data_IF_778660071336
#
_entry.id   IF_778660071336
#
_cell.length_a   1.000
_cell.length_b   1.000
_cell.length_c   1.000
_cell.angle_alpha   90.00
_cell.angle_beta   90.00
_cell.angle_gamma   90.00
#
_symmetry.space_group_name_H-M   'P 1'
#
loop_
_entity.id
_entity.type
_entity.pdbx_description
1 polymer ?
#
# COMPACT_ATOMS: atom_id res chain seq x y z
N UNK A 1 0.21 10.07 19.09
CA UNK A 1 0.75 11.17 20.71
C UNK A 1 2.07 10.56 20.51
N UNK A 2 2.05 8.49 20.21
CA UNK A 2 3.28 7.79 20.37
C UNK A 2 4.57 8.21 19.57
N UNK A 3 3.88 8.65 17.88
CA UNK A 3 5.22 9.00 16.83
C UNK A 3 6.10 10.16 17.48
N UNK A 4 5.12 11.05 17.81
CA UNK A 4 5.56 12.54 18.17
C UNK A 4 7.24 12.27 19.31
N UNK A 5 6.88 11.68 20.14
CA UNK A 5 7.72 11.46 21.25
C UNK A 5 8.82 10.28 20.68
N UNK A 6 8.97 9.62 20.09
CA UNK A 6 9.72 8.79 19.55
C UNK A 6 11.10 9.66 18.48
N UNK A 7 10.15 10.55 17.79
CA UNK A 7 11.02 11.58 17.09
C UNK A 7 11.83 13.01 17.91
N UNK A 8 11.28 12.91 19.34
CA UNK A 8 11.44 13.79 20.14
C UNK A 8 12.97 12.90 20.55
N UNK A 9 12.84 11.96 21.15
CA UNK A 9 13.58 11.14 21.52
C UNK A 9 15.00 10.96 20.30
N UNK A 10 14.79 10.57 19.43
CA UNK A 10 15.66 10.86 17.72
C UNK A 10 16.67 11.92 17.53
N UNK A 11 15.93 13.39 17.79
CA UNK A 11 16.88 14.30 17.41
C UNK A 11 17.28 14.64 18.82
N UNK A 12 17.17 14.14 20.37
CA UNK A 12 18.20 14.45 21.58
C UNK A 12 19.34 13.50 21.35
N UNK A 13 19.55 12.48 20.55
CA UNK A 13 20.34 11.60 20.30
C UNK A 13 21.36 12.00 18.46
N UNK A 14 20.66 12.55 18.14
CA UNK A 14 21.50 12.88 17.20
C UNK A 14 22.58 14.17 17.45
N UNK A 15 22.09 15.05 18.36
CA UNK A 15 22.55 16.36 18.86
C UNK A 15 23.88 16.01 19.44
N UNK A 16 24.39 14.44 20.26
CA UNK A 16 25.19 13.92 21.02
C UNK A 16 26.90 13.91 20.47
N UNK A 17 26.88 13.81 19.32
CA UNK A 17 28.26 13.08 18.83
C UNK A 17 29.33 13.92 17.86
N UNK A 18 29.29 15.17 18.91
CA UNK A 18 30.57 16.23 18.21
C UNK A 18 31.35 15.83 19.38
N UNK A 19 31.90 14.91 20.16
CA UNK A 19 32.78 14.37 21.14
C UNK A 19 33.63 13.10 20.59
N UNK A 20 34.15 13.15 19.76
CA UNK A 20 35.14 12.06 18.77
C UNK A 20 35.96 12.87 18.94
N UNK A 21 36.80 12.24 20.40
CA UNK A 21 38.12 11.97 20.43
C UNK A 21 39.30 13.01 20.48
N UNK A 22 40.11 13.60 21.24
CA UNK A 22 41.33 14.28 20.96
C UNK A 22 42.25 12.92 20.47
N UNK A 23 41.73 12.25 21.04
CA UNK A 23 43.21 10.79 21.13
C UNK A 23 43.66 10.59 18.82
N UNK A 24 42.71 10.97 18.45
CA UNK A 24 43.46 10.38 16.83
C UNK A 24 44.00 11.48 16.33
N UNK A 25 44.26 13.02 17.13
CA UNK A 25 44.96 14.14 16.54
C UNK A 25 46.02 13.63 17.10
N UNK A 26 46.12 13.35 18.67
CA UNK A 26 47.59 13.02 19.23
C UNK A 26 48.17 12.15 18.68
N UNK A 27 47.70 11.06 17.69
CA UNK A 27 48.77 9.95 17.07
C UNK A 27 48.78 10.75 15.68
N UNK A 28 48.30 11.41 15.03
CA UNK A 28 48.52 12.30 14.02
C UNK A 28 49.79 12.88 13.80
N UNK A 29 49.33 14.02 15.15
CA UNK A 29 50.25 14.68 15.59
C UNK A 29 51.59 14.07 15.92
N UNK A 30 51.70 13.06 16.88
CA UNK A 30 52.78 12.23 17.20
C UNK A 30 53.63 11.85 16.11
N UNK A 31 52.99 11.01 14.89
CA UNK A 31 53.57 10.61 13.58
C UNK A 31 54.06 11.65 12.84
N UNK A 32 53.53 12.80 12.53
CA UNK A 32 53.83 13.75 11.95
C UNK A 32 55.21 14.70 12.46
N UNK A 33 55.30 14.78 14.52
CA UNK A 33 56.48 14.86 14.73
C UNK A 33 57.57 14.14 14.95
N UNK A 34 57.59 12.45 14.71
CA UNK A 34 58.30 12.13 14.46
C UNK A 34 58.78 11.61 12.90
N UNK A 35 58.32 12.07 12.07
CA UNK A 35 58.35 12.18 10.68
C UNK A 35 59.14 13.61 10.30
N UNK A 36 58.64 14.88 11.18
CA UNK A 36 59.61 16.05 11.28
C UNK A 36 60.76 15.74 12.33
N UNK A 37 60.85 15.43 13.05
CA UNK A 37 62.16 14.90 14.11
C UNK A 37 63.29 14.22 13.14
N UNK A 38 62.72 13.01 12.13
CA UNK A 38 63.40 12.34 11.49
C UNK A 38 64.01 13.40 10.30
N UNK A 39 63.16 13.84 10.06
CA UNK A 39 63.58 15.06 8.62
C UNK A 39 64.31 16.26 9.44
N UNK A 40 63.85 16.89 10.51
CA UNK A 40 65.40 17.51 11.00
C UNK A 40 66.64 17.16 11.56
N UNK A 41 66.34 15.67 12.11
CA UNK A 41 67.50 15.58 12.38
C UNK A 41 68.47 14.98 11.01
N UNK A 42 67.71 14.46 9.97
CA UNK A 42 68.15 14.25 8.60
C UNK A 42 68.99 15.51 8.04
N UNK A 43 68.56 16.70 8.21
CA UNK A 43 68.79 18.26 7.59
C UNK A 43 69.91 18.27 8.91
N UNK A 44 69.83 18.42 9.47
CA UNK A 44 71.30 19.44 10.62
C UNK A 44 72.44 17.97 10.54
N UNK A 45 72.01 17.10 9.70
CA UNK A 45 73.62 16.21 9.84
C UNK A 45 74.22 16.30 8.48
N UNK A 46 72.92 17.12 7.33
CA UNK A 46 73.11 17.78 6.49
C UNK A 46 73.69 18.69 6.31
N UNK A 47 73.35 19.60 7.04
CA UNK A 47 74.36 20.88 7.53
C UNK A 47 75.60 20.98 8.16
N UNK A 48 75.64 20.22 8.78
CA UNK A 48 76.87 19.66 9.70
C UNK A 48 77.92 19.41 8.58
N UNK A 49 78.12 20.03 7.39
CA UNK A 49 79.51 19.67 6.79
C UNK A 49 80.03 21.48 7.06
N UNK A 50 81.63 20.95 7.01
CA UNK A 50 82.07 22.50 7.49
C UNK A 50 82.24 23.44 6.40
N UNK A 51 81.85 24.52 6.72
CA UNK A 51 82.34 25.65 6.00
C UNK A 51 83.75 26.31 6.16
N UNK A 52 84.53 25.02 6.25
CA UNK A 52 86.10 25.03 6.23
C UNK A 52 86.62 23.84 5.65
N UNK A 53 86.36 23.94 4.02
CA UNK A 53 86.86 23.39 3.10
C UNK A 53 87.44 23.98 1.69
N UNK A 54 87.25 25.60 1.70
CA UNK A 54 88.16 26.10 1.12
C UNK A 54 89.60 26.33 1.62
N UNK A 55 90.03 25.82 0.49
CA UNK A 55 91.75 25.79 0.79
C UNK A 55 92.14 24.52 1.25
N UNK A 56 93.05 23.84 0.51
CA UNK A 56 93.38 22.35 0.76
C UNK A 56 93.00 20.95 -0.10
N UNK A 57 92.92 20.95 -1.69
CA UNK A 57 93.47 20.07 -2.10
C UNK A 57 94.68 19.40 -1.67
N UNK A 58 94.74 17.98 -1.18
CA UNK A 58 95.78 17.22 -0.86
C UNK A 58 94.84 16.02 -1.31
N UNK A 59 95.68 15.27 -2.72
CA UNK A 59 95.52 14.04 -2.92
C UNK A 59 95.98 13.17 -1.43
N UNK A 60 95.56 12.24 -1.11
CA UNK A 60 95.38 11.24 0.24
C UNK A 60 94.13 10.65 0.68
N UNK A 61 93.87 9.54 2.17
CA UNK A 61 92.91 8.67 2.04
C UNK A 61 92.25 9.55 2.48
N UNK A 62 91.72 11.15 3.08
CA UNK A 62 91.17 11.64 3.64
C UNK A 62 89.91 12.03 2.93
N UNK A 63 89.98 11.99 1.39
CA UNK A 63 88.79 11.96 0.71
C UNK A 63 87.57 10.73 0.66
N UNK A 64 88.47 9.96 0.42
CA UNK A 64 87.79 8.35 0.89
C UNK A 64 87.30 8.18 2.05
N UNK A 65 87.50 8.51 3.03
CA UNK A 65 86.88 8.64 4.39
C UNK A 65 86.05 9.44 4.43
N UNK A 66 85.37 10.81 3.25
CA UNK A 66 84.54 11.94 3.92
C UNK A 66 83.18 11.03 2.46
N UNK A 67 83.72 10.43 1.55
CA UNK A 67 82.63 9.50 0.73
C UNK A 67 81.96 8.49 1.04
N UNK A 68 82.86 7.47 2.20
CA UNK A 68 82.40 6.96 2.78
C UNK A 68 81.66 7.30 3.97
N UNK A 69 82.14 8.35 4.96
CA UNK A 69 80.79 9.11 5.74
C UNK A 69 79.55 9.28 5.10
N UNK A 70 79.17 9.77 3.98
CA UNK A 70 78.11 10.15 3.49
C UNK A 70 77.57 8.83 2.70
N UNK A 71 78.28 7.89 2.54
CA UNK A 71 77.44 7.15 2.34
C UNK A 71 76.86 6.33 3.83
N UNK A 72 77.59 6.42 4.50
CA UNK A 72 77.08 5.40 6.15
C UNK A 72 76.18 6.04 6.73
N UNK A 73 76.28 7.73 6.35
CA UNK A 73 74.96 8.38 6.85
C UNK A 73 73.83 8.30 6.35
N UNK A 74 74.22 8.12 4.50
CA UNK A 74 72.70 7.92 3.66
C UNK A 74 72.03 6.55 4.36
N UNK A 75 73.14 5.68 4.56
CA UNK A 75 72.44 4.10 4.81
C UNK A 75 71.91 4.67 5.77
N UNK A 76 72.63 4.99 7.19
CA UNK A 76 71.78 5.25 8.47
C UNK A 76 70.26 6.13 8.19
N UNK A 77 70.20 6.41 7.64
CA UNK A 77 69.00 7.60 7.31
C UNK A 77 67.94 6.54 6.74
N UNK A 78 68.34 5.91 5.15
CA UNK A 78 67.61 5.16 4.81
C UNK A 78 67.14 3.99 5.75
N UNK A 79 67.80 3.36 6.65
CA UNK A 79 67.93 1.85 7.59
C UNK A 79 66.51 2.65 8.37
N UNK A 80 66.40 3.90 9.00
CA UNK A 80 65.90 4.32 9.72
C UNK A 80 64.66 4.93 9.36
N UNK A 81 64.62 5.47 7.62
CA UNK A 81 63.36 5.65 7.15
C UNK A 81 62.65 4.63 7.06
N UNK A 82 63.60 3.31 6.41
CA UNK A 82 62.41 2.04 5.89
C UNK A 82 62.05 1.23 7.50
N UNK A 83 62.49 1.40 8.82
CA UNK A 83 62.01 0.79 9.79
C UNK A 83 60.64 1.50 9.95
N UNK A 84 61.06 2.93 10.14
CA UNK A 84 60.16 4.06 10.48
C UNK A 84 58.26 3.74 9.53
N UNK A 85 58.90 3.78 8.32
CA UNK A 85 57.85 3.15 6.71
C UNK A 85 57.34 1.79 6.62
N UNK A 86 57.58 0.78 7.37
CA UNK A 86 56.96 -0.17 7.46
C UNK A 86 55.94 -0.46 7.93
N UNK A 87 55.33 -0.19 8.85
CA UNK A 87 54.57 -0.60 9.77
C UNK A 87 53.47 0.38 9.01
N UNK A 88 53.19 1.51 8.82
CA UNK A 88 52.16 2.40 8.48
C UNK A 88 51.70 1.49 6.54
N UNK A 89 53.30 1.30 6.26
CA UNK A 89 52.84 1.00 4.87
C UNK A 89 52.30 0.04 4.73
N UNK A 90 52.27 -0.83 5.50
CA UNK A 90 51.52 -2.14 5.66
C UNK A 90 50.21 -2.31 6.97
N UNK A 91 50.45 -1.60 7.19
CA UNK A 91 48.57 -0.83 7.77
C UNK A 91 47.72 -0.43 6.84
N UNK A 92 48.59 0.30 5.74
CA UNK A 92 47.54 1.11 4.61
C UNK A 92 46.89 -0.11 4.10
N UNK A 93 48.14 -0.83 3.34
CA UNK A 93 47.32 -1.88 2.19
C UNK A 93 46.61 -3.13 3.07
N UNK A 94 46.98 -3.93 4.38
CA UNK A 94 45.80 -4.48 4.73
C UNK A 94 44.20 -3.86 5.50
N UNK A 95 44.77 -2.03 5.59
CA UNK A 95 43.44 -1.63 5.88
C UNK A 95 42.14 -1.35 4.43
N UNK A 96 43.19 -1.09 3.44
CA UNK A 96 42.69 -1.19 2.01
C UNK A 96 42.06 -2.21 1.40
N UNK A 97 42.98 -3.38 2.01
CA UNK A 97 42.54 -5.11 1.39
C UNK A 97 41.07 -5.34 2.41
N UNK A 98 41.41 -4.76 3.31
CA UNK A 98 39.74 -4.99 4.47
C UNK A 98 38.97 -4.63 3.87
N UNK A 99 38.80 -3.39 3.95
CA UNK A 99 37.77 -2.36 3.07
C UNK A 99 37.37 -2.98 2.35
N UNK A 100 37.86 -3.28 0.86
CA UNK A 100 37.59 -4.18 -0.38
C UNK A 100 36.95 -5.51 -0.03
N UNK A 101 37.03 -6.41 0.84
CA UNK A 101 36.65 -7.32 1.64
C UNK A 101 35.32 -7.25 1.78
N UNK A 102 35.46 -6.41 3.05
CA UNK A 102 33.93 -5.68 3.85
C UNK A 102 33.16 -5.14 2.02
N UNK A 103 33.57 -4.51 1.52
CA UNK A 103 32.32 -3.89 1.18
C UNK A 103 31.54 -4.89 -0.26
N UNK A 104 32.91 -5.66 -1.06
CA UNK A 104 32.68 -6.93 -1.65
C UNK A 104 31.60 -8.19 -0.31
N UNK A 105 31.58 -8.18 0.57
CA UNK A 105 30.85 -9.17 1.45
C UNK A 105 29.56 -8.53 1.02
N UNK A 106 29.56 -7.21 1.80
CA UNK A 106 27.63 -6.40 1.94
C UNK A 106 27.75 -5.92 0.29
N UNK A 107 28.43 -6.36 -0.93
CA UNK A 107 27.87 -6.48 -1.95
C UNK A 107 26.56 -7.31 -2.15
N UNK A 108 28.10 -8.66 -1.81
CA UNK A 108 27.11 -9.92 -1.96
C UNK A 108 26.01 -10.32 -1.21
N UNK A 109 25.93 -9.53 -0.11
CA UNK A 109 24.97 -9.73 0.80
C UNK A 109 23.29 -9.37 -0.12
N UNK A 110 23.92 -7.87 0.03
CA UNK A 110 22.69 -7.17 -0.70
C UNK A 110 22.14 -7.71 -2.25
N UNK A 111 23.01 -8.27 -3.21
CA UNK A 111 22.74 -9.42 -4.20
C UNK A 111 21.95 -10.17 -4.14
N UNK A 112 22.18 -11.51 -2.89
CA UNK A 112 21.55 -12.13 -2.38
C UNK A 112 20.22 -11.70 -1.92
N UNK A 113 20.36 -10.63 -0.88
CA UNK A 113 18.87 -10.45 -0.83
C UNK A 113 17.87 -9.91 -1.67
N UNK A 114 18.56 -8.93 -2.69
CA UNK A 114 17.75 -8.96 -3.69
C UNK A 114 17.16 -9.39 -4.06
N UNK A 115 18.04 -10.83 -4.85
CA UNK A 115 17.59 -12.05 -5.66
C UNK A 115 16.02 -12.83 -5.41
N UNK A 116 16.76 -13.06 -3.44
CA UNK A 116 15.41 -13.49 -2.67
C UNK A 116 14.35 -13.02 -2.61
N UNK A 117 14.32 -11.16 -2.50
CA UNK A 117 13.12 -10.62 -2.71
C UNK A 117 12.40 -10.55 -4.38
N UNK A 118 13.11 -10.55 -4.95
CA UNK A 118 12.51 -10.62 -6.64
C UNK A 118 11.76 -12.34 -6.71
N UNK A 119 12.55 -13.17 -6.42
CA UNK A 119 11.95 -14.38 -6.23
C UNK A 119 10.51 -14.53 -5.69
N UNK A 120 10.76 -14.02 -4.41
CA UNK A 120 9.33 -14.09 -3.48
C UNK A 120 8.44 -13.02 -4.23
N UNK A 121 8.45 -12.09 -4.63
CA UNK A 121 7.64 -11.43 -5.71
C UNK A 121 7.08 -11.72 -6.52
N UNK A 122 8.27 -12.58 -7.74
CA UNK A 122 7.44 -13.29 -8.56
C UNK A 122 6.83 -14.66 -8.06
N UNK A 123 7.27 -15.36 -7.29
CA UNK A 123 5.99 -15.91 -6.35
C UNK A 123 4.92 -15.64 -5.92
N UNK A 124 4.94 -14.54 -5.22
CA UNK A 124 3.48 -13.66 -4.98
C UNK A 124 2.52 -13.80 -6.38
N UNK A 125 3.32 -13.09 -7.28
CA UNK A 125 2.90 -12.50 -8.79
C UNK A 125 2.19 -13.62 -9.19
N UNK A 126 2.94 -15.13 -9.41
CA UNK A 126 2.04 -16.35 -9.98
C UNK A 126 1.25 -16.62 -9.33
N UNK A 127 1.02 -16.94 -7.96
CA UNK A 127 0.06 -16.96 -6.63
C UNK A 127 -1.28 -15.72 -7.25
N UNK A 128 -1.18 -14.62 -7.55
CA UNK A 128 -2.26 -13.59 -7.14
C UNK A 128 -2.74 -13.63 -8.67
N UNK A 129 -1.73 -14.39 -10.05
CA UNK A 129 -2.82 -14.50 -11.62
C UNK A 129 -3.50 -16.11 -11.12
N UNK A 130 -3.58 -16.81 -10.22
CA UNK A 130 -4.06 -17.61 -9.90
C UNK A 130 -5.54 -18.05 -9.04
N UNK A 131 -5.15 -17.16 -7.83
CA UNK A 131 -6.26 -16.87 -7.28
C UNK A 131 -7.00 -15.26 -8.03
N UNK A 132 -6.55 -14.66 -8.86
CA UNK A 132 -7.56 -14.02 -10.06
C UNK A 132 -8.31 -14.69 -10.77
N UNK A 133 -7.44 -15.38 -11.61
CA UNK A 133 -8.40 -16.45 -12.33
C UNK A 133 -9.27 -17.82 -11.40
N UNK A 134 -8.97 -17.62 -10.23
CA UNK A 134 -10.47 -18.83 -9.53
C UNK A 134 -11.29 -17.57 -9.20
N UNK A 135 -10.84 -16.33 -8.45
CA UNK A 135 -11.52 -15.30 -8.37
C UNK A 135 -13.07 -14.61 -9.27
N UNK A 136 -12.44 -14.85 -10.62
CA UNK A 136 -13.16 -14.60 -12.19
C UNK A 136 -13.95 -15.74 -12.01
N UNK A 137 -13.76 -17.36 -12.29
CA UNK A 137 -14.41 -18.63 -12.46
C UNK A 137 -15.87 -18.28 -11.53
N UNK A 138 -15.26 -18.10 -10.45
CA UNK A 138 -16.61 -18.06 -9.28
C UNK A 138 -17.45 -16.88 -9.58
N UNK A 139 -16.91 -15.78 -9.30
CA UNK A 139 -17.75 -14.39 -9.96
C UNK A 139 -18.55 -15.04 -11.43
N UNK A 140 -18.12 -15.51 -12.19
CA UNK A 140 -18.76 -16.03 -13.27
C UNK A 140 -19.93 -17.17 -13.01
N UNK A 141 -19.80 -17.83 -11.95
CA UNK A 141 -20.39 -18.78 -11.38
C UNK A 141 -21.69 -18.30 -10.94
N UNK A 142 -21.36 -17.55 -9.73
CA UNK A 142 -22.00 -16.97 -8.91
C UNK A 142 -22.97 -15.77 -9.71
N UNK A 143 -22.64 -15.20 -10.64
CA UNK A 143 -23.60 -14.28 -11.40
C UNK A 143 -24.50 -15.70 -12.22
N UNK A 144 -23.92 -16.30 -13.42
CA UNK A 144 -25.06 -16.99 -13.80
C UNK A 144 -25.98 -17.31 -12.65
N UNK A 145 -25.52 -18.25 -11.76
CA UNK A 145 -26.34 -18.94 -10.72
C UNK A 145 -27.53 -17.79 -10.03
N UNK A 146 -27.29 -16.82 -10.04
CA UNK A 146 -27.81 -15.71 -9.39
C UNK A 146 -28.79 -15.06 -10.06
N UNK A 147 -28.32 -15.08 -11.88
CA UNK A 147 -29.25 -14.19 -13.09
C UNK A 147 -30.46 -15.52 -13.31
N UNK A 148 -30.11 -16.69 -13.34
CA UNK A 148 -30.88 -18.07 -13.16
C UNK A 148 -32.71 -17.63 -12.27
N UNK A 149 -31.63 -17.64 -10.70
CA UNK A 149 -32.56 -17.10 -9.39
C UNK A 149 -33.42 -16.11 -9.68
N UNK A 150 -32.73 -15.20 -10.60
CA UNK A 150 -33.66 -14.14 -10.72
C UNK A 150 -34.55 -14.06 -11.68
N UNK A 151 -34.45 -14.75 -12.63
CA UNK A 151 -35.46 -14.92 -13.37
C UNK A 151 -36.33 -15.95 -13.40
N UNK A 152 -36.50 -16.92 -12.54
CA UNK A 152 -36.79 -17.63 -12.34
C UNK A 152 -38.38 -17.12 -11.17
N UNK A 153 -37.47 -15.85 -10.01
CA UNK A 153 -38.33 -15.44 -9.38
C UNK A 153 -39.12 -14.36 -10.07
N UNK A 154 -38.56 -13.52 -11.23
CA UNK A 154 -39.48 -12.56 -11.86
C UNK A 154 -40.16 -13.31 -12.43
N UNK A 155 -40.43 -14.54 -12.92
CA UNK A 155 -41.71 -15.33 -14.02
C UNK A 155 -42.62 -15.39 -13.04
N UNK A 156 -42.04 -15.96 -11.26
CA UNK A 156 -43.26 -16.39 -10.21
C UNK A 156 -44.03 -15.21 -10.07
N UNK A 157 -43.37 -13.83 -10.03
CA UNK A 157 -44.05 -12.96 -9.31
C UNK A 157 -44.63 -12.39 -10.78
N UNK A 158 -44.25 -12.51 -11.98
CA UNK A 158 -45.26 -12.17 -13.38
C UNK A 158 -46.76 -13.09 -12.92
N UNK A 159 -46.12 -14.58 -12.73
CA UNK A 159 -47.16 -15.01 -12.72
C UNK A 159 -48.31 -14.95 -11.93
N UNK A 160 -47.98 -14.64 -10.38
CA UNK A 160 -48.52 -14.03 -9.53
C UNK A 160 -49.25 -12.64 -9.67
N UNK A 161 -48.91 -11.52 -10.57
CA UNK A 161 -49.31 -10.42 -10.85
C UNK A 161 -50.49 -10.84 -11.67
N UNK A 162 -50.49 -11.48 -12.88
CA UNK A 162 -51.16 -12.01 -13.58
C UNK A 162 -52.23 -12.67 -12.71
N UNK A 163 -52.20 -13.62 -12.05
CA UNK A 163 -53.32 -14.68 -11.05
C UNK A 163 -54.22 -13.77 -10.32
N UNK A 164 -53.43 -12.76 -9.60
CA UNK A 164 -54.38 -11.25 -8.93
C UNK A 164 -55.08 -10.66 -9.94
N UNK A 165 -54.60 -9.95 -10.74
CA UNK A 165 -55.35 -9.29 -11.82
C UNK A 165 -56.78 -10.19 -12.59
N UNK A 166 -56.43 -11.27 -12.84
CA UNK A 166 -57.45 -12.17 -12.90
C UNK A 166 -58.60 -11.54 -12.23
N UNK A 167 -58.55 -12.30 -10.38
CA UNK A 167 -59.18 -12.43 -9.88
C UNK A 167 -59.89 -11.48 -9.01
N UNK A 168 -59.13 -10.24 -9.92
CA UNK A 168 -60.02 -8.69 -9.70
C UNK A 168 -60.23 -8.42 -10.40
N UNK A 169 -60.28 -8.47 -11.95
CA UNK A 169 -60.98 -8.56 -13.29
C UNK A 169 -62.05 -9.40 -13.22
N UNK A 170 -62.06 -10.80 -12.23
CA UNK A 170 -63.71 -11.33 -11.85
C UNK A 170 -64.57 -10.92 -11.21
N UNK A 171 -63.80 -10.41 -9.80
CA UNK A 171 -64.30 -9.47 -9.19
C UNK A 171 -65.41 -8.21 -9.43
N UNK A 172 -64.22 -7.63 -10.43
CA UNK A 172 -65.31 -6.11 -10.51
C UNK A 172 -66.30 -6.42 -11.64
N UNK A 173 -66.06 -7.57 -12.67
CA UNK A 173 -67.06 -8.30 -13.33
C UNK A 173 -68.16 -8.51 -13.02
N UNK A 174 -68.03 -8.49 -11.57
CA UNK A 174 -69.10 -9.78 -10.81
C UNK A 174 -70.30 -8.17 -10.33
N UNK A 175 -69.46 -7.36 -9.79
CA UNK A 175 -70.06 -6.42 -9.46
C UNK A 175 -70.64 -5.42 -10.68
N UNK A 176 -69.92 -5.36 -11.27
CA UNK A 176 -70.45 -4.79 -12.86
C UNK A 176 -71.36 -5.25 -13.19
N UNK A 177 -72.08 -6.70 -13.19
CA UNK A 177 -73.47 -7.69 -13.85
C UNK A 177 -74.44 -7.09 -12.68
N UNK A 178 -74.10 -7.56 -11.19
CA UNK A 178 -75.09 -7.23 -10.03
C UNK A 178 -75.16 -5.72 -10.06
N UNK A 179 -74.90 -4.35 -10.77
CA UNK A 179 -74.73 -3.60 -10.80
C UNK A 179 -75.99 -2.80 -11.95
N UNK A 180 -75.40 -3.70 -12.98
CA UNK A 180 -76.27 -3.72 -14.10
C UNK A 180 -77.73 -4.12 -14.28
N UNK A 181 -77.89 -5.55 -13.58
CA UNK A 181 -79.37 -6.01 -12.70
C UNK A 181 -79.91 -5.15 -12.18
N UNK A 182 -79.36 -4.80 -11.22
CA UNK A 182 -79.99 -3.50 -10.36
C UNK A 182 -80.83 -2.37 -11.39
N UNK A 183 -80.22 -1.73 -11.77
CA UNK A 183 -80.47 -0.60 -12.83
C UNK A 183 -81.40 -1.10 -13.86
N UNK A 184 -81.44 -2.19 -14.15
CA UNK A 184 -82.25 -2.71 -14.90
C UNK A 184 -83.51 -3.57 -14.38
N UNK A 185 -83.96 -3.63 -13.19
CA UNK A 185 -84.46 -4.20 -12.76
C UNK A 185 -85.74 -2.84 -12.30
N UNK A 186 -84.54 -1.48 -11.59
CA UNK A 186 -85.44 -0.30 -11.01
C UNK A 186 -86.06 0.25 -12.58
N UNK A 187 -84.91 0.39 -13.36
CA UNK A 187 -85.69 0.83 -14.51
C UNK A 187 -87.52 0.18 -15.29
N UNK A 188 -87.34 -1.36 -15.25
CA UNK A 188 -88.47 -2.43 -15.41
C UNK A 188 -89.36 -1.65 -14.58
N UNK A 189 -89.47 -1.24 -13.15
CA UNK A 189 -90.37 -0.77 -12.39
C UNK A 189 -90.86 0.55 -12.17
N UNK A 190 -89.60 1.80 -12.97
CA UNK A 190 -90.29 2.82 -13.17
C UNK A 190 -90.55 2.92 -14.54
N UNK A 191 -90.90 1.96 -15.42
CA UNK A 191 -91.65 1.90 -16.85
C UNK A 191 -93.08 1.36 -16.12
N UNK A 192 -92.99 0.12 -15.47
CA UNK A 192 -94.48 -0.56 -15.18
C UNK A 192 -95.03 0.41 -14.49
N UNK A 193 -94.79 1.11 -13.29
CA UNK A 193 -95.21 2.22 -12.97
C UNK A 193 -95.97 3.22 -13.37
N UNK A 194 -95.26 3.83 -15.38
CA UNK A 194 -95.65 4.90 -15.42
C UNK A 194 -96.73 4.11 -16.31
N UNK A 195 -96.52 2.76 -17.09
CA UNK A 195 -97.80 2.54 -17.59
C UNK A 195 -99.16 1.58 -16.78
N UNK A 196 -98.94 1.42 -15.97
CA UNK A 196 -100.47 1.29 -14.63
C UNK A 196 -100.64 2.84 -14.53
N UNK A 197 -99.75 4.12 -14.58
CA UNK A 197 -100.63 5.02 -14.22
C UNK A 197 -101.31 6.10 -15.17
N UNK A 198 -100.99 5.72 -16.89
CA UNK A 198 -100.93 5.75 -17.81
C UNK A 198 -102.87 5.07 -18.38
N UNK A 199 -102.52 3.42 -17.89
CA UNK A 199 -103.82 2.26 -18.17
C UNK A 199 -105.07 2.49 -16.78
N UNK A 200 -104.69 2.72 -15.72
CA UNK A 200 -105.16 2.54 -14.44
C UNK A 200 -106.77 3.26 -14.94
N UNK A 201 -108.09 2.77 -14.61
CA UNK A 201 -109.50 3.32 -14.55
C UNK A 201 -110.01 3.37 -12.85
N UNK A 202 -111.01 3.83 -12.68
CA UNK A 202 -111.64 4.28 -11.56
C UNK A 202 -112.05 3.80 -10.90
N UNK A 203 -112.67 1.94 -11.83
CA UNK A 203 -113.25 0.92 -11.50
C UNK A 203 -112.25 -0.43 -10.98
N UNK A 204 -110.55 -0.06 -11.52
CA UNK A 204 -109.47 -0.58 -10.83
C UNK A 204 -109.13 -0.40 -9.55
N UNK A 205 -109.13 0.97 -9.42
CA UNK A 205 -108.98 1.86 -8.27
C UNK A 205 -109.49 1.65 -6.95
N UNK A 206 -110.97 1.49 -6.90
CA UNK A 206 -112.11 0.95 -5.73
C UNK A 206 -111.59 -0.39 -5.68
N UNK A 207 -111.66 -1.66 -6.70
CA UNK A 207 -111.24 -2.74 -6.58
C UNK A 207 -109.80 -3.28 -5.85
N UNK A 208 -108.61 -1.90 -5.90
CA UNK A 208 -107.42 -2.19 -4.76
C UNK A 208 -108.16 -1.77 -3.69
N UNK A 209 -108.36 -0.85 -3.64
CA UNK A 209 -108.75 -0.24 -2.19
C UNK A 209 -109.91 -1.39 -1.24
N UNK A 210 -110.69 -1.63 -2.40
CA UNK A 210 -111.55 -2.87 -1.60
C UNK A 210 -110.78 -4.28 -0.96
N UNK A 211 -109.85 -4.60 -1.76
CA UNK A 211 -108.85 -5.87 -1.79
C UNK A 211 -107.62 -5.42 -0.39
N UNK A 212 -107.38 -3.78 0.06
CA UNK A 212 -106.38 -3.88 0.47
C UNK A 212 -107.10 -3.68 2.33
N UNK A 213 -108.59 -3.42 1.93
CA UNK A 213 -109.13 -3.30 3.70
C UNK A 213 -109.17 -4.93 3.23
N UNK A 214 -109.70 -5.68 2.72
CA UNK A 214 -109.81 -7.04 3.25
C UNK A 214 -108.83 -7.83 3.72
N UNK A 215 -107.74 -7.36 2.72
CA UNK A 215 -106.28 -8.30 3.21
C UNK A 215 -105.82 -7.98 4.47
N UNK A 216 -106.14 -6.82 5.03
CA UNK A 216 -105.51 -6.06 6.23
C UNK A 216 -106.59 -6.42 7.89
N UNK A 217 -108.01 -7.56 6.90
CA UNK A 217 -108.91 -8.15 7.79
C UNK A 217 -108.51 -9.56 8.53
N UNK A 218 -107.69 -9.86 7.50
CA UNK A 218 -107.25 -11.48 7.46
C UNK A 218 -105.43 -11.41 8.33
N UNK A 219 -104.77 -10.74 8.42
CA UNK A 219 -103.72 -11.10 8.98
C UNK A 219 -103.70 -10.65 10.16
N UNK A 220 -104.38 -11.37 11.38
CA UNK A 220 -104.49 -11.09 12.32
C UNK A 220 -104.09 -12.47 13.50
#
# INVERSE_FOLDING_TARGET
MAQREAQRAAIRLSGASGHRAPETRMLILARRAVLSTVIALAALIFTSNPLLAAEGSESGWGGVWLFIGRVANLAVVAILLVWVARKPLANFYASRTESIREQLAEAQRARADAEARLAAIESRMSRLDQELSEMKAASEQDARAEYARLTEAADEEARKVVARARHEIAGMTREAYLGLKAHAAALAVEVAEKRIREVMTDEDHNRLVSKFVSGLGDAK
#
